data_IF_010806191686
#
_entry.id   IF_010806191686
#
_cell.length_a   1.000
_cell.length_b   1.000
_cell.length_c   1.000
_cell.angle_alpha   90.00
_cell.angle_beta   90.00
_cell.angle_gamma   90.00
#
_symmetry.space_group_name_H-M   'P 1'
#
loop_
_entity.id
_entity.type
_entity.pdbx_description
1 polymer ?
#
# COMPACT_ATOMS: atom_id res chain seq x y z
N UNK A 1 -61.87 20.48 35.15
CA UNK A 1 -62.55 22.06 35.18
C UNK A 1 -62.22 23.13 33.93
N UNK A 2 -62.86 23.08 33.32
CA UNK A 2 -63.08 24.50 32.24
C UNK A 2 -62.04 25.25 32.31
N UNK A 3 -62.25 25.39 30.79
CA UNK A 3 -62.74 26.76 30.08
C UNK A 3 -61.18 28.07 29.91
N UNK A 4 -61.13 28.52 29.06
CA UNK A 4 -61.93 28.87 27.17
C UNK A 4 -61.15 29.17 26.83
N UNK A 5 -61.25 29.39 25.35
CA UNK A 5 -61.27 29.70 23.77
C UNK A 5 -60.71 31.32 23.77
N UNK A 6 -59.67 31.58 23.17
CA UNK A 6 -60.29 33.80 22.62
C UNK A 6 -59.56 33.39 21.26
N UNK A 7 -60.62 33.30 20.33
CA UNK A 7 -60.33 33.83 19.05
C UNK A 7 -60.44 34.93 18.35
N UNK A 8 -59.41 35.75 17.74
CA UNK A 8 -59.79 36.87 17.14
C UNK A 8 -58.80 36.52 16.06
N UNK A 9 -60.03 36.84 14.81
CA UNK A 9 -59.67 37.18 13.37
C UNK A 9 -59.45 38.79 12.98
N UNK A 10 -58.82 39.24 12.48
CA UNK A 10 -58.91 40.29 11.53
C UNK A 10 -57.41 40.25 10.35
N UNK A 11 -58.05 39.84 9.04
CA UNK A 11 -58.33 40.28 7.74
C UNK A 11 -57.02 41.59 7.55
N UNK A 12 -56.56 40.67 6.12
CA UNK A 12 -56.59 41.40 4.78
C UNK A 12 -55.37 42.59 4.95
N UNK A 13 -54.48 42.36 4.01
CA UNK A 13 -54.23 43.08 2.84
C UNK A 13 -53.12 42.36 1.65
N UNK A 14 -53.41 41.98 0.57
CA UNK A 14 -52.84 41.48 -0.54
C UNK A 14 -52.14 42.52 -1.18
N UNK A 15 -51.33 42.97 -1.66
CA UNK A 15 -50.12 43.12 -2.72
C UNK A 15 -49.74 42.39 -2.92
N UNK A 16 -50.11 42.50 -4.92
CA UNK A 16 -49.43 41.64 -5.83
C UNK A 16 -47.75 42.02 -5.91
N UNK A 17 -46.47 41.60 -5.90
CA UNK A 17 -45.71 42.06 -6.45
C UNK A 17 -45.58 41.18 -7.52
N UNK A 18 -45.35 41.12 -8.33
CA UNK A 18 -44.75 40.43 -9.91
C UNK A 18 -43.31 40.07 -9.31
N UNK A 19 -43.31 38.40 -9.71
CA UNK A 19 -42.25 37.53 -9.89
C UNK A 19 -41.24 37.74 -10.69
N UNK A 20 -40.06 38.45 -10.63
CA UNK A 20 -39.04 37.95 -11.26
C UNK A 20 -38.38 36.53 -11.26
N UNK A 21 -38.26 35.99 -11.80
CA UNK A 21 -37.73 34.56 -11.95
C UNK A 21 -36.16 35.12 -12.29
N UNK A 22 -35.55 34.77 -11.06
CA UNK A 22 -34.21 34.58 -11.46
C UNK A 22 -33.98 33.09 -11.74
N UNK A 23 -33.14 32.32 -12.55
CA UNK A 23 -33.10 31.67 -13.39
C UNK A 23 -31.58 30.82 -12.28
N UNK A 24 -31.66 30.34 -11.31
CA UNK A 24 -30.37 30.30 -10.82
C UNK A 24 -29.67 29.17 -12.07
N UNK A 25 -28.33 29.70 -12.68
CA UNK A 25 -27.64 29.18 -13.48
C UNK A 25 -26.57 28.18 -12.36
N UNK A 26 -27.14 26.32 -12.85
CA UNK A 26 -26.35 26.02 -12.21
C UNK A 26 -24.86 25.88 -12.58
N UNK A 27 -23.57 26.96 -11.71
CA UNK A 27 -22.65 26.38 -12.29
C UNK A 27 -22.32 25.05 -12.06
N UNK A 28 -22.20 24.40 -13.13
CA UNK A 28 -22.00 23.04 -12.50
C UNK A 28 -20.00 23.22 -12.64
N UNK A 29 -19.68 23.19 -11.31
CA UNK A 29 -18.25 23.45 -10.83
C UNK A 29 -17.49 21.93 -11.50
N UNK A 30 -17.18 21.99 -12.97
CA UNK A 30 -16.31 21.03 -13.28
C UNK A 30 -15.32 21.00 -12.13
N UNK A 31 -15.40 20.46 -11.49
CA UNK A 31 -14.24 19.24 -10.19
C UNK A 31 -13.02 19.51 -11.36
N UNK A 32 -11.94 20.19 -10.44
CA UNK A 32 -10.65 20.13 -11.24
C UNK A 32 -9.94 18.40 -11.44
N UNK A 33 -10.05 18.24 -12.85
CA UNK A 33 -9.60 16.90 -13.45
C UNK A 33 -8.80 16.45 -11.97
N UNK A 34 -9.16 15.28 -11.52
CA UNK A 34 -8.56 14.74 -9.94
C UNK A 34 -6.63 14.37 -10.85
N UNK A 35 -5.61 15.13 -10.10
CA UNK A 35 -4.73 14.50 -11.09
C UNK A 35 -3.86 13.58 -10.73
N UNK A 36 -3.79 12.55 -11.89
CA UNK A 36 -3.19 11.81 -12.19
C UNK A 36 -2.11 11.16 -11.05
N UNK A 37 -2.46 10.04 -10.44
CA UNK A 37 -1.21 9.65 -9.24
C UNK A 37 -0.18 10.19 -9.65
N UNK A 38 0.65 10.87 -8.96
CA UNK A 38 2.35 10.61 -9.17
C UNK A 38 2.72 9.41 -8.69
N UNK A 39 3.45 8.38 -9.83
CA UNK A 39 4.47 7.27 -8.83
C UNK A 39 5.51 7.57 -8.13
N UNK A 40 5.11 6.55 -6.97
CA UNK A 40 5.80 7.01 -5.56
C UNK A 40 6.09 5.59 -5.46
N UNK A 41 7.87 5.46 -5.71
CA UNK A 41 9.11 4.52 -5.67
C UNK A 41 8.82 3.76 -4.13
N UNK A 42 8.59 2.68 -3.82
CA UNK A 42 9.23 1.62 -2.47
C UNK A 42 10.94 1.59 -2.54
N UNK A 43 11.31 0.99 -3.89
CA UNK A 43 12.57 0.80 -3.83
C UNK A 43 13.00 0.61 -6.15
N UNK A 44 13.45 1.80 -6.43
CA UNK A 44 14.26 1.57 -7.73
C UNK A 44 15.94 0.90 -7.56
N UNK A 45 16.67 2.19 -7.11
CA UNK A 45 17.98 1.77 -6.63
C UNK A 45 18.75 2.26 -5.23
N UNK A 46 19.56 1.20 -5.03
CA UNK A 46 19.78 1.70 -3.45
C UNK A 46 19.70 2.91 -3.34
N UNK A 47 20.45 4.38 -4.00
CA UNK A 47 20.70 5.50 -4.01
C UNK A 47 19.82 6.18 -4.47
N UNK A 48 18.69 5.50 -5.26
CA UNK A 48 17.78 6.89 -5.57
C UNK A 48 17.19 7.69 -4.32
N UNK A 49 17.24 9.07 -4.00
CA UNK A 49 16.87 9.96 -3.66
C UNK A 49 14.67 9.49 -3.30
N UNK A 50 14.43 9.49 -4.36
CA UNK A 50 13.06 9.09 -4.80
C UNK A 50 12.36 7.82 -3.71
N UNK A 51 13.29 6.70 -2.96
CA UNK A 51 13.56 5.77 -2.27
C UNK A 51 12.37 6.11 -1.33
N UNK A 52 11.42 5.38 -0.98
CA UNK A 52 10.12 5.64 0.29
C UNK A 52 10.14 4.92 1.07
N UNK A 53 10.10 4.06 2.16
CA UNK A 53 10.04 3.42 3.11
C UNK A 53 11.44 2.86 3.47
N UNK A 54 11.41 2.43 4.82
CA UNK A 54 12.58 1.29 5.07
C UNK A 54 12.20 -0.33 5.02
N UNK A 55 13.48 -0.90 4.51
CA UNK A 55 12.53 -2.70 4.94
C UNK A 55 13.35 -2.57 6.61
N UNK A 56 12.83 -2.94 7.21
CA UNK A 56 12.76 -1.98 8.86
C UNK A 56 12.01 -3.78 9.65
N UNK A 57 10.46 -3.68 9.10
CA UNK A 57 9.90 -4.87 9.72
C UNK A 57 10.29 -6.28 9.43
N UNK A 58 11.41 -6.64 10.35
CA UNK A 58 11.64 -8.08 10.27
C UNK A 58 10.74 -8.96 10.95
N UNK A 59 10.40 -9.99 10.70
CA UNK A 59 9.76 -11.45 11.08
C UNK A 59 10.47 -12.73 10.85
N UNK A 60 9.72 -13.47 12.37
CA UNK A 60 9.58 -15.09 12.08
C UNK A 60 10.90 -15.43 12.18
N UNK A 61 11.73 -15.99 11.18
CA UNK A 61 13.22 -16.66 11.59
C UNK A 61 13.86 -15.58 11.10
N UNK A 62 14.03 -14.11 11.32
CA UNK A 62 14.61 -13.02 10.80
C UNK A 62 16.19 -13.40 10.79
N UNK A 63 16.81 -14.17 11.46
CA UNK A 63 18.32 -14.08 12.05
C UNK A 63 18.51 -15.36 10.87
N UNK A 64 17.60 -15.65 9.45
CA UNK A 64 18.40 -16.34 8.75
C UNK A 64 18.41 -15.78 7.52
N UNK A 65 17.79 -14.64 7.07
CA UNK A 65 17.80 -13.59 6.47
C UNK A 65 19.35 -13.07 5.92
N UNK A 66 19.79 -13.05 4.96
CA UNK A 66 20.57 -12.19 4.39
C UNK A 66 20.25 -10.83 3.51
N UNK A 67 19.76 -9.77 3.74
CA UNK A 67 19.47 -8.60 2.89
C UNK A 67 20.86 -7.84 2.43
N UNK A 68 20.88 -7.91 0.81
CA UNK A 68 21.27 -6.67 0.45
C UNK A 68 20.86 -5.79 -0.71
N UNK A 69 20.54 -4.86 -0.81
CA UNK A 69 19.71 -3.74 -1.39
C UNK A 69 20.75 -3.10 -2.04
N UNK A 70 22.02 -3.71 -2.14
CA UNK A 70 23.16 -2.98 -3.54
C UNK A 70 23.27 -4.06 -4.32
N UNK A 71 22.63 -4.66 -4.73
CA UNK A 71 23.32 -6.26 -5.26
C UNK A 71 23.21 -5.30 -6.82
N UNK A 72 24.48 -5.66 -7.61
CA UNK A 72 24.82 -5.38 -8.75
C UNK A 72 25.10 -6.00 -9.53
N UNK A 73 24.75 -7.53 -9.83
CA UNK A 73 24.72 -8.63 -10.86
C UNK A 73 23.26 -8.40 -11.18
N UNK A 74 22.63 -8.26 -12.53
CA UNK A 74 21.87 -8.33 -13.36
C UNK A 74 20.61 -7.41 -12.63
N UNK A 75 20.71 -6.14 -11.84
CA UNK A 75 19.06 -5.65 -11.85
C UNK A 75 18.30 -5.29 -13.49
N UNK A 76 17.30 -5.71 -12.84
CA UNK A 76 16.02 -5.53 -13.70
C UNK A 76 16.54 -4.22 -14.50
N UNK A 77 16.26 -3.24 -14.27
CA UNK A 77 16.41 -2.14 -14.19
C UNK A 77 17.94 -1.13 -13.16
N UNK A 78 18.28 0.19 -14.00
CA UNK A 78 19.58 0.98 -13.06
C UNK A 78 20.75 0.19 -12.89
N UNK A 79 21.61 0.09 -11.77
CA UNK A 79 22.87 0.01 -10.95
C UNK A 79 22.34 -1.22 -10.13
N UNK A 80 21.70 -1.47 -9.25
CA UNK A 80 21.04 -2.08 -8.11
C UNK A 80 19.95 -3.02 -8.17
N UNK A 81 20.06 -4.01 -7.76
CA UNK A 81 18.82 -4.50 -7.05
C UNK A 81 18.66 -5.13 -5.79
N UNK A 82 17.66 -5.00 -5.08
CA UNK A 82 17.39 -6.42 -3.82
C UNK A 82 17.96 -8.13 -4.20
N UNK A 83 18.72 -8.39 -3.13
CA UNK A 83 19.09 -9.17 -2.90
C UNK A 83 18.28 -9.97 -1.75
N UNK A 84 17.83 -11.28 -1.64
CA UNK A 84 17.35 -11.90 -0.60
C UNK A 84 17.62 -13.05 -0.33
N UNK A 85 18.61 -13.98 0.78
CA UNK A 85 18.76 -14.89 1.03
C UNK A 85 18.56 -15.66 2.23
N UNK A 86 17.08 -16.94 2.41
CA UNK A 86 16.65 -17.22 3.22
C UNK A 86 17.10 -18.51 3.31
N UNK A 87 17.88 -18.61 4.49
CA UNK A 87 18.56 -19.90 4.62
C UNK A 87 17.38 -21.02 5.64
N UNK A 88 17.62 -22.42 5.51
CA UNK A 88 16.70 -23.05 5.85
C UNK A 88 16.65 -23.69 7.87
N UNK A 89 17.53 -23.07 8.80
CA UNK A 89 18.00 -23.15 9.20
C UNK A 89 17.17 -22.95 10.80
N UNK A 90 16.02 -22.41 10.41
CA UNK A 90 14.80 -21.93 11.23
C UNK A 90 15.41 -21.74 12.69
N UNK A 91 16.41 -20.65 12.98
CA UNK A 91 17.19 -20.08 13.96
C UNK A 91 16.19 -19.30 15.13
N UNK A 92 15.39 -18.95 14.64
CA UNK A 92 14.24 -18.49 15.59
C UNK A 92 13.06 -19.63 15.65
N UNK A 93 12.86 -20.73 15.16
CA UNK A 93 11.75 -21.98 15.17
C UNK A 93 10.45 -21.66 14.54
N UNK A 94 10.67 -20.59 13.94
CA UNK A 94 8.94 -20.12 13.17
C UNK A 94 9.39 -20.63 11.86
N UNK A 95 9.92 -21.42 11.09
CA UNK A 95 9.98 -21.93 9.78
C UNK A 95 9.37 -21.06 8.75
N UNK A 96 9.02 -19.70 8.83
CA UNK A 96 8.86 -19.11 8.05
C UNK A 96 9.63 -17.45 8.18
N UNK A 97 9.55 -16.61 7.13
CA UNK A 97 10.44 -15.28 6.80
C UNK A 97 9.98 -14.39 6.33
N UNK A 98 9.43 -13.30 6.32
CA UNK A 98 9.35 -12.38 5.88
C UNK A 98 10.00 -10.50 6.44
N UNK A 99 9.85 -9.92 5.42
CA UNK A 99 10.55 -8.27 5.68
C UNK A 99 9.15 -7.18 5.22
N UNK A 100 8.68 -6.45 5.95
CA UNK A 100 7.83 -5.24 5.61
C UNK A 100 9.04 -3.97 5.57
N UNK A 101 9.05 -3.23 4.04
CA UNK A 101 8.89 -1.75 4.03
C UNK A 101 8.27 -0.88 4.87
N UNK A 102 9.15 0.03 5.48
CA UNK A 102 7.61 0.72 6.29
C UNK A 102 7.92 2.04 6.31
N UNK A 103 7.13 2.78 7.06
CA UNK A 103 7.34 4.34 7.35
C UNK A 103 6.20 4.49 8.46
N UNK A 104 7.43 5.25 9.52
CA UNK A 104 8.44 4.74 9.71
C UNK A 104 8.88 3.58 10.14
N UNK A 105 9.98 3.70 10.24
CA UNK A 105 11.11 2.56 10.30
C UNK A 105 10.80 2.13 11.62
N UNK A 106 9.58 0.48 11.80
CA UNK A 106 9.99 -0.29 12.57
C UNK A 106 8.62 -0.35 13.27
N UNK A 107 8.14 0.61 12.76
CA UNK A 107 6.65 0.62 13.03
C UNK A 107 5.33 -0.17 12.48
N UNK A 108 5.16 -0.93 14.14
CA UNK A 108 3.98 -1.88 13.89
C UNK A 108 2.66 -1.26 14.32
N UNK A 109 2.40 -0.42 13.76
CA UNK A 109 0.92 0.42 14.67
C UNK A 109 1.04 1.26 15.54
N UNK A 110 2.18 1.44 16.62
CA UNK A 110 2.28 1.89 17.95
C UNK A 110 2.74 3.02 18.00
N UNK A 111 2.85 4.11 16.82
CA UNK A 111 3.09 5.51 15.99
C UNK A 111 2.24 5.93 15.35
N UNK A 112 1.89 7.48 15.13
CA UNK A 112 2.08 7.87 14.00
C UNK A 112 3.04 7.62 12.85
N UNK A 113 2.61 7.33 11.17
CA UNK A 113 3.27 7.05 9.98
C UNK A 113 2.50 6.46 9.09
N UNK A 114 3.17 6.51 7.92
CA UNK A 114 2.75 6.33 6.93
C UNK A 114 2.43 7.38 5.97
N UNK A 115 2.40 6.80 4.65
CA UNK A 115 2.16 7.67 3.48
C UNK A 115 0.54 7.99 3.36
N UNK A 116 0.22 8.50 2.28
CA UNK A 116 -1.01 8.91 1.92
C UNK A 116 -0.98 8.57 0.42
N UNK A 117 -1.22 7.33 0.01
CA UNK A 117 -1.16 6.97 -1.41
C UNK A 117 -2.75 6.79 -2.26
N UNK A 118 -3.35 7.93 -1.92
CA UNK A 118 -4.67 7.66 -2.53
C UNK A 118 -4.71 8.19 -3.57
N UNK A 119 -5.33 7.47 -4.53
CA UNK A 119 -5.66 7.55 -6.16
C UNK A 119 -4.68 6.72 -6.91
N UNK A 120 -3.76 5.71 -6.14
CA UNK A 120 -2.54 4.85 -6.40
C UNK A 120 -4.08 3.61 -7.43
N UNK A 121 -3.67 2.87 -8.37
CA UNK A 121 -4.73 1.94 -8.74
C UNK A 121 -4.03 0.52 -8.57
N UNK A 122 -2.60 0.29 -8.64
CA UNK A 122 -1.58 -0.98 -8.56
C UNK A 122 -0.47 -0.48 -7.45
N UNK A 123 0.78 -1.52 -7.03
CA UNK A 123 1.78 -1.43 -7.17
C UNK A 123 2.12 -2.33 -7.77
N UNK A 124 3.29 -2.07 -8.28
CA UNK A 124 3.82 -3.20 -9.10
C UNK A 124 5.80 -3.19 -9.18
N UNK A 125 5.98 -4.18 -9.24
CA UNK A 125 7.69 -5.05 -8.68
C UNK A 125 8.32 -5.98 -9.88
N UNK A 126 9.17 -5.92 -9.98
CA UNK A 126 9.58 -6.98 -10.29
C UNK A 126 10.62 -8.04 -10.03
N UNK A 127 10.80 -9.12 -10.33
CA UNK A 127 10.82 -10.12 -8.92
C UNK A 127 11.37 -11.00 -9.93
N UNK A 128 12.18 -12.10 -9.80
CA UNK A 128 13.00 -13.55 -9.76
C UNK A 128 13.87 -14.20 -9.25
N UNK A 129 13.74 -15.15 -8.96
CA UNK A 129 14.75 -16.50 -8.12
C UNK A 129 15.75 -16.61 -8.51
N UNK A 130 16.52 -17.12 -7.91
CA UNK A 130 18.12 -17.61 -8.29
C UNK A 130 18.29 -18.47 -9.59
N UNK A 131 17.51 -19.78 -8.84
CA UNK A 131 17.25 -20.98 -10.02
C UNK A 131 16.19 -20.75 -10.71
N UNK A 132 14.68 -20.12 -10.53
CA UNK A 132 14.03 -20.69 -10.80
C UNK A 132 12.88 -21.61 -10.00
N UNK A 133 11.47 -21.52 -9.66
CA UNK A 133 11.06 -22.42 -8.85
C UNK A 133 10.90 -22.20 -7.21
N UNK A 134 11.55 -20.84 -7.09
CA UNK A 134 11.48 -20.56 -4.88
C UNK A 134 10.10 -19.30 -5.24
N UNK A 135 9.68 -19.89 -4.24
CA UNK A 135 8.36 -19.72 -3.81
C UNK A 135 7.97 -18.88 -2.84
N UNK A 136 7.15 -17.68 -3.18
CA UNK A 136 6.89 -16.58 -2.17
C UNK A 136 5.51 -16.81 -1.79
N UNK A 137 4.95 -16.79 -0.51
CA UNK A 137 3.24 -17.41 -0.16
C UNK A 137 2.83 -15.69 0.01
N UNK A 138 3.82 -14.80 -0.20
CA UNK A 138 2.75 -13.26 -0.08
C UNK A 138 3.75 -12.36 -0.39
N UNK A 139 3.09 -11.46 -1.47
CA UNK A 139 3.42 -10.22 -1.67
C UNK A 139 2.26 -9.15 -1.08
N UNK A 140 2.53 -8.22 -0.63
CA UNK A 140 1.64 -7.43 -0.04
C UNK A 140 1.93 -6.13 0.21
N UNK A 141 0.77 -5.11 0.33
CA UNK A 141 0.83 -3.71 1.03
C UNK A 141 0.07 -3.75 2.22
N UNK A 142 0.11 -2.73 3.27
CA UNK A 142 -0.55 -2.27 3.91
C UNK A 142 -0.89 -3.33 5.13
N UNK A 143 -1.85 -3.69 5.93
CA UNK A 143 -2.07 -4.96 7.05
C UNK A 143 -1.62 -4.35 8.43
N UNK A 144 -1.04 -3.50 8.67
CA UNK A 144 0.10 -3.44 9.79
C UNK A 144 -1.58 -3.00 10.99
N UNK A 145 -1.63 -3.82 12.10
CA UNK A 145 -2.62 -3.12 12.89
C UNK A 145 -2.16 -2.79 14.19
N UNK A 146 -3.29 -1.98 15.03
CA UNK A 146 -2.85 -1.06 15.94
C UNK A 146 -3.42 -0.10 16.69
N UNK A 147 -3.19 1.03 17.13
CA UNK A 147 -3.35 2.39 17.16
C UNK A 147 -3.72 3.35 15.87
N UNK A 148 -2.23 2.64 15.22
CA UNK A 148 -2.20 3.84 13.71
C UNK A 148 -2.04 2.55 12.94
N UNK A 149 -3.03 1.94 12.89
CA UNK A 149 -2.88 0.77 11.68
C UNK A 149 -3.11 1.48 10.02
N UNK A 150 -2.56 0.45 9.58
CA UNK A 150 -3.28 0.89 7.89
C UNK A 150 -4.34 1.12 7.29
N UNK A 151 -4.67 1.91 6.62
CA UNK A 151 -6.10 1.79 6.45
C UNK A 151 -6.91 0.77 5.60
N UNK A 152 -5.70 -0.20 4.64
CA UNK A 152 -6.02 -0.84 3.93
C UNK A 152 -4.67 -2.32 3.84
N UNK A 153 -5.25 -3.20 3.32
CA UNK A 153 -4.68 -4.02 2.61
C UNK A 153 -4.97 -4.38 1.50
N UNK A 154 -3.80 -4.92 0.27
CA UNK A 154 -4.19 -5.85 -0.98
C UNK A 154 -2.77 -6.78 -0.87
N UNK A 155 -2.23 -7.79 -1.59
CA UNK A 155 -1.52 -8.87 -1.85
C UNK A 155 -1.67 -9.63 -2.94
N UNK A 156 -0.93 -10.79 -3.58
CA UNK A 156 -0.99 -11.66 -3.91
C UNK A 156 0.00 -13.04 -3.73
N UNK A 157 -0.25 -13.84 -4.34
CA UNK A 157 0.41 -14.97 -3.86
C UNK A 157 -0.47 -16.35 -3.52
N UNK A 158 0.24 -17.08 -3.78
CA UNK A 158 1.59 -17.71 -3.52
C UNK A 158 2.13 -17.17 -5.16
N UNK A 159 3.77 -16.90 -5.29
CA UNK A 159 3.77 -16.96 -6.73
C UNK A 159 5.15 -17.98 -6.50
N UNK A 160 5.32 -18.52 -7.54
CA UNK A 160 6.64 -19.35 -8.22
C UNK A 160 7.55 -18.11 -8.90
N UNK A 161 8.54 -18.46 -8.67
CA UNK A 161 9.31 -17.28 -9.42
C UNK A 161 10.17 -17.76 -10.13
N UNK A 162 10.34 -17.77 -11.32
CA UNK A 162 11.50 -18.12 -12.45
C UNK A 162 13.02 -17.90 -12.21
N UNK A 163 13.46 -18.12 -13.06
CA UNK A 163 15.45 -17.31 -13.09
C UNK A 163 15.23 -15.89 -13.89
N UNK A 164 14.39 -15.81 -14.41
CA UNK A 164 14.17 -14.51 -15.52
C UNK A 164 13.29 -13.71 -14.80
N UNK A 165 13.83 -12.38 -14.87
CA UNK A 165 13.02 -11.39 -14.32
C UNK A 165 11.44 -11.31 -14.78
N UNK A 166 10.31 -11.26 -14.34
CA UNK A 166 8.60 -11.02 -14.16
C UNK A 166 8.38 -9.66 -13.43
N UNK A 167 7.24 -9.25 -14.14
CA UNK A 167 6.98 -8.44 -13.64
C UNK A 167 5.09 -8.63 -12.82
N UNK A 168 5.15 -8.32 -11.30
CA UNK A 168 4.36 -8.27 -10.96
C UNK A 168 3.48 -7.36 -10.27
N UNK A 169 2.12 -7.59 -10.31
CA UNK A 169 1.23 -6.34 -10.08
C UNK A 169 0.16 -7.03 -8.83
N UNK A 170 0.04 -6.02 -7.84
CA UNK A 170 -0.57 -5.62 -6.50
C UNK A 170 -2.08 -4.48 -6.99
N UNK A 171 -3.47 -5.48 -6.91
CA UNK A 171 -4.44 -4.47 -7.81
C UNK A 171 -4.72 -3.62 -6.36
N UNK A 172 -4.56 -2.31 -6.32
CA UNK A 172 -5.39 -1.56 -5.46
C UNK A 172 -6.61 -0.62 -5.91
N UNK A 173 -7.23 -0.95 -6.98
CA UNK A 173 -8.30 -0.62 -7.32
C UNK A 173 -9.22 -0.59 -6.05
N UNK A 174 -10.34 0.14 -5.63
CA UNK A 174 -11.37 0.45 -4.37
C UNK A 174 -10.53 0.15 -2.95
N UNK A 175 -9.23 0.29 -3.04
CA UNK A 175 -8.63 0.95 -1.69
C UNK A 175 -8.67 1.65 -1.17
N UNK A 176 -9.03 1.92 0.15
CA UNK A 176 -8.11 2.85 1.04
C UNK A 176 -6.83 2.95 1.73
N UNK A 177 -5.88 3.56 0.66
CA UNK A 177 -4.37 4.02 0.86
C UNK A 177 -4.29 5.29 0.93
N UNK A 178 -5.61 5.63 2.61
CA UNK A 178 -5.02 7.20 2.89
C UNK A 178 -3.70 7.29 4.07
N UNK A 179 -3.42 5.70 4.59
CA UNK A 179 -2.30 5.98 5.48
C UNK A 179 -1.51 4.38 5.42
N UNK A 180 -0.55 4.67 4.44
CA UNK A 180 -0.40 3.03 3.97
C UNK A 180 1.36 3.23 5.14
N UNK A 181 1.62 2.29 6.35
CA UNK A 181 2.27 2.44 6.72
C UNK A 181 3.83 1.17 6.37
N UNK A 182 2.74 0.01 6.18
CA UNK A 182 3.86 -1.05 5.23
C UNK A 182 3.76 -1.01 4.03
N UNK A 183 4.36 -0.41 3.71
CA UNK A 183 4.78 0.04 2.08
C UNK A 183 4.58 -1.01 0.81
N UNK A 184 5.69 -2.35 1.51
CA UNK A 184 5.44 -3.27 1.22
C UNK A 184 5.98 -4.23 2.11
N UNK A 185 5.32 -5.55 1.04
CA UNK A 185 6.39 -7.04 2.17
C UNK A 185 5.95 -8.30 1.23
N UNK A 186 7.13 -9.26 1.65
CA UNK A 186 7.06 -10.53 1.46
C UNK A 186 7.24 -11.36 2.21
N UNK A 187 6.62 -12.57 2.29
CA UNK A 187 6.98 -13.65 3.07
C UNK A 187 6.90 -14.87 2.51
N UNK A 188 7.63 -16.01 2.86
CA UNK A 188 8.09 -17.10 2.70
C UNK A 188 8.12 -18.29 3.78
N UNK A 189 8.11 -19.61 3.37
CA UNK A 189 8.20 -20.51 5.00
C UNK A 189 9.21 -22.00 4.00
N UNK A 190 9.98 -22.55 5.23
CA UNK A 190 9.96 -23.68 4.54
C UNK A 190 9.79 -25.16 4.32
N UNK A 191 8.68 -25.08 4.20
CA UNK A 191 7.57 -26.17 3.98
C UNK A 191 7.34 -25.97 2.60
N UNK A 192 7.83 -24.44 1.58
CA UNK A 192 7.60 -24.62 -0.07
C UNK A 192 8.95 -24.40 -0.03
N UNK A 193 9.88 -24.06 0.30
CA UNK A 193 11.19 -24.07 0.26
C UNK A 193 11.91 -24.79 1.22
N UNK A 194 12.06 -25.88 1.10
CA UNK A 194 12.54 -26.88 2.07
C UNK A 194 14.91 -26.62 2.36
N UNK A 195 14.94 -26.15 1.27
CA UNK A 195 16.70 -25.88 1.12
C UNK A 195 16.76 -24.22 1.43
N UNK A 196 16.17 -23.24 1.70
CA UNK A 196 15.63 -22.00 1.85
C UNK A 196 15.55 -21.78 0.49
N UNK A 197 15.39 -20.30 0.15
CA UNK A 197 15.24 -19.77 -1.11
C UNK A 197 16.28 -18.08 -1.36
N UNK A 198 16.85 -17.99 -2.71
CA UNK A 198 17.18 -17.04 -3.07
C UNK A 198 16.54 -15.82 -4.03
N UNK A 199 16.18 -15.16 -3.85
CA UNK A 199 15.26 -14.10 -4.77
C UNK A 199 15.54 -12.47 -4.53
N UNK A 200 15.13 -12.01 -5.93
CA UNK A 200 15.44 -10.62 -6.03
C UNK A 200 14.60 -9.62 -6.49
N UNK A 201 14.36 -8.25 -6.09
CA UNK A 201 13.45 -7.54 -6.33
C UNK A 201 13.90 -6.34 -6.62
N UNK A 202 13.13 -5.67 -7.77
CA UNK A 202 13.51 -4.70 -8.28
C UNK A 202 12.23 -3.83 -8.77
N UNK A 203 12.32 -2.36 -8.73
CA UNK A 203 11.38 -1.75 -9.22
C UNK A 203 10.38 -1.35 -8.82
N UNK A 204 10.03 -1.44 -7.28
CA UNK A 204 8.91 -1.64 -6.36
C UNK A 204 8.31 -0.21 -6.39
N UNK A 205 6.84 0.02 -6.97
CA UNK A 205 6.28 1.63 -6.78
C UNK A 205 4.94 1.21 -7.26
N UNK A 206 3.90 2.23 -6.59
CA UNK A 206 2.65 2.73 -7.01
C UNK A 206 2.70 3.37 -8.37
N UNK A 207 1.23 3.22 -8.21
CA UNK A 207 1.25 3.41 -9.92
C UNK A 207 -0.61 4.08 -10.55
#
# INVERSE_FOLDING_TARGET
>A
MKHRYFMILLAGFLTLATLGQAKAEDDGGMGAPAGSFKMFPVYTDAKSPDNHYIPSGWMGDFGDIKFNDKFMEKPHSGTTSVQIIYSNKATQGARWSGIYWQNPPNNWGTRPGGYDLTGAKKLTFWARGDKGGERIEEFKIGGITGEYADSDVAGIGPVVLTADWQQFTIDLEGKDLSSISGGFCWATNLDVNPEGATFYLDDIRYE
#
